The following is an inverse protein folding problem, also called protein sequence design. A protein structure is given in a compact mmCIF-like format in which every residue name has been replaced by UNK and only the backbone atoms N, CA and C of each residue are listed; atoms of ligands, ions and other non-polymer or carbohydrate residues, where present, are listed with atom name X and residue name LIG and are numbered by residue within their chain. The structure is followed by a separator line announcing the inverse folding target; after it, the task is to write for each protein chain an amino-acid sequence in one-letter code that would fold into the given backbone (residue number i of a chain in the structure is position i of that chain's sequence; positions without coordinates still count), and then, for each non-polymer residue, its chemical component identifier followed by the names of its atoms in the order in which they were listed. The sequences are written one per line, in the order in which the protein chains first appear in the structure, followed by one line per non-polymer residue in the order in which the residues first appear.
data_IF_661670811325
#
_entry.id   IF_661670811325
#
_cell.length_a   1.000
_cell.length_b   1.000
_cell.length_c   1.000
_cell.angle_alpha   90.00
_cell.angle_beta   90.00
_cell.angle_gamma   90.00
#
_symmetry.space_group_name_H-M   'P 1'
#
loop_
_entity.id
_entity.type
_entity.pdbx_description
1 polymer ?
#
# COMPACT_ATOMS: atom_id res chain seq x y z
N UNK A 1 -22.66 -1.43 -6.80
CA UNK A 1 -21.39 -2.36 -7.26
C UNK A 1 -21.81 -2.72 -8.71
N UNK A 2 -21.04 -2.88 -9.31
CA UNK A 2 -20.91 -3.10 -10.77
C UNK A 2 -20.47 -5.17 -11.07
N UNK A 3 -20.02 -5.11 -11.71
CA UNK A 3 -19.68 -6.55 -12.45
C UNK A 3 -18.31 -6.98 -12.09
N UNK A 4 -17.53 -5.98 -11.97
CA UNK A 4 -16.33 -5.78 -12.14
C UNK A 4 -15.60 -5.77 -10.33
N UNK A 5 -16.35 -4.96 -9.72
CA UNK A 5 -16.08 -4.52 -8.42
C UNK A 5 -16.43 -5.98 -7.99
N UNK A 6 -17.86 -6.39 -8.06
CA UNK A 6 -18.59 -7.37 -7.67
C UNK A 6 -17.53 -8.79 -7.17
N UNK A 7 -17.24 -8.81 -8.63
CA UNK A 7 -15.74 -10.09 -8.87
C UNK A 7 -14.64 -9.90 -8.05
N UNK A 8 -14.00 -8.86 -7.96
CA UNK A 8 -13.18 -8.69 -6.93
C UNK A 8 -13.45 -8.83 -5.80
N UNK A 9 -14.64 -8.22 -5.16
CA UNK A 9 -15.01 -8.71 -3.92
C UNK A 9 -15.15 -9.97 -3.45
N UNK A 10 -15.75 -10.79 -4.37
CA UNK A 10 -16.54 -12.11 -4.16
C UNK A 10 -15.13 -13.47 -3.80
N UNK A 11 -14.24 -12.98 -4.91
CA UNK A 11 -12.88 -13.24 -5.17
C UNK A 11 -12.32 -13.19 -3.41
N UNK A 12 -12.76 -11.97 -2.55
CA UNK A 12 -12.23 -11.89 -1.45
C UNK A 12 -12.95 -12.53 -0.14
N UNK A 13 -14.08 -12.70 -0.73
CA UNK A 13 -15.06 -13.38 0.23
C UNK A 13 -14.96 -14.93 0.41
N UNK A 14 -14.79 -15.51 -0.81
CA UNK A 14 -14.45 -16.92 -1.31
C UNK A 14 -13.28 -17.17 -0.79
N UNK A 15 -12.34 -17.11 -1.08
CA UNK A 15 -10.50 -17.31 -1.00
C UNK A 15 -10.40 -17.11 0.45
N UNK A 16 -10.60 -16.15 1.43
CA UNK A 16 -10.54 -15.85 2.15
C UNK A 16 -11.23 -16.72 3.36
N UNK A 17 -12.31 -16.85 2.93
CA UNK A 17 -13.84 -17.28 3.61
C UNK A 17 -13.16 -18.32 3.81
N UNK A 18 -12.73 -19.23 3.42
CA UNK A 18 -12.21 -20.52 3.56
C UNK A 18 -11.03 -20.68 3.97
N UNK A 19 -10.48 -19.52 4.45
CA UNK A 19 -8.89 -19.67 5.68
C UNK A 19 -9.06 -19.40 6.64
N UNK A 20 -10.55 -18.87 7.07
CA UNK A 20 -10.92 -18.36 8.34
C UNK A 20 -11.01 -19.17 9.28
N UNK A 21 -10.43 -19.63 10.52
CA UNK A 21 -10.21 -19.84 11.82
C UNK A 21 -11.23 -19.02 13.05
N UNK A 22 -12.02 -19.49 13.14
CA UNK A 22 -13.08 -19.17 14.25
C UNK A 22 -12.61 -19.37 15.40
N UNK A 23 -11.81 -19.73 15.82
CA UNK A 23 -11.02 -20.15 17.06
C UNK A 23 -10.48 -18.71 17.32
N UNK A 24 -9.41 -18.58 16.28
CA UNK A 24 -8.52 -17.22 16.83
C UNK A 24 -9.13 -15.88 16.12
N UNK A 25 -10.46 -16.54 15.81
CA UNK A 25 -10.75 -15.00 15.06
C UNK A 25 -10.13 -13.90 13.71
N UNK A 26 -9.08 -15.12 12.94
CA UNK A 26 -8.07 -14.71 12.17
C UNK A 26 -8.23 -15.67 10.66
N UNK A 27 -7.89 -14.93 9.71
CA UNK A 27 -7.54 -16.11 8.47
C UNK A 27 -6.29 -16.67 9.26
N UNK A 28 -6.05 -18.08 8.81
CA UNK A 28 -5.07 -18.81 9.18
C UNK A 28 -4.44 -19.16 7.29
N UNK A 29 -3.26 -19.32 7.23
CA UNK A 29 -2.75 -19.14 5.84
C UNK A 29 -1.18 -20.56 6.30
N UNK A 30 -1.46 -21.93 6.14
CA UNK A 30 -1.24 -23.06 6.03
C UNK A 30 0.45 -22.50 6.88
N UNK A 31 1.13 -22.44 5.95
CA UNK A 31 3.32 -22.14 6.97
C UNK A 31 2.96 -20.89 6.75
N UNK A 32 2.36 -20.29 6.72
CA UNK A 32 2.68 -18.54 7.58
C UNK A 32 1.86 -18.44 8.97
N UNK A 33 0.78 -19.24 9.25
CA UNK A 33 0.16 -19.31 10.54
C UNK A 33 -0.86 -18.43 10.25
N UNK A 34 -1.49 -17.08 11.30
CA UNK A 34 -2.20 -16.44 11.04
C UNK A 34 -2.06 -14.62 10.74
N UNK A 35 -2.29 -14.58 9.39
CA UNK A 35 -1.74 -13.17 8.93
C UNK A 35 -2.65 -12.04 8.96
N UNK A 36 -2.09 -11.13 10.43
CA UNK A 36 -2.82 -9.82 10.70
C UNK A 36 -3.38 -9.49 9.77
N UNK A 37 -2.58 -8.36 9.01
CA UNK A 37 -3.07 -7.41 8.16
C UNK A 37 -4.07 -7.70 6.93
N UNK A 38 -4.01 -9.52 6.43
CA UNK A 38 -5.10 -9.79 5.31
C UNK A 38 -6.08 -9.97 5.96
N UNK A 39 -5.87 -10.38 7.49
CA UNK A 39 -7.30 -10.46 8.09
C UNK A 39 -8.17 -8.90 8.33
N UNK A 40 -7.26 -8.28 8.31
CA UNK A 40 -8.06 -6.67 8.35
C UNK A 40 -8.73 -6.27 7.39
N UNK A 41 -8.19 -6.67 6.28
CA UNK A 41 -8.59 -6.30 4.94
C UNK A 41 -9.80 -7.55 4.60
N UNK A 42 -9.96 -8.14 4.74
CA UNK A 42 -10.94 -9.29 5.05
C UNK A 42 -12.02 -9.38 6.41
N UNK A 43 -11.92 -8.51 7.30
CA UNK A 43 -13.23 -7.62 8.02
C UNK A 43 -13.64 -6.53 7.30
N UNK A 44 -12.73 -5.82 6.39
CA UNK A 44 -13.29 -4.95 5.35
C UNK A 44 -14.46 -5.23 4.50
N UNK A 45 -13.93 -6.33 3.72
CA UNK A 45 -14.68 -7.20 2.66
C UNK A 45 -16.07 -7.51 3.49
N UNK A 46 -16.01 -8.25 5.05
CA UNK A 46 -17.11 -9.00 5.44
C UNK A 46 -18.45 -7.61 5.34
N UNK A 47 -18.15 -6.49 6.06
CA UNK A 47 -18.39 -4.88 6.19
C UNK A 47 -18.77 -4.69 4.82
N UNK A 48 -18.60 -4.47 3.81
CA UNK A 48 -18.50 -4.17 2.38
C UNK A 48 -19.39 -5.06 1.52
N UNK A 49 -19.25 -6.28 2.13
CA UNK A 49 -20.43 -7.37 1.26
C UNK A 49 -22.10 -7.25 2.46
N UNK A 50 -22.00 -7.27 3.66
CA UNK A 50 -23.40 -7.40 4.45
C UNK A 50 -23.39 -8.82 5.10
N UNK A 51 -24.06 -8.67 6.33
CA UNK A 51 -24.64 -9.70 6.65
C UNK A 51 -23.56 -10.57 7.50
N UNK A 52 -22.24 -10.24 7.61
CA UNK A 52 -21.73 -10.65 8.40
C UNK A 52 -20.97 -10.08 9.79
N UNK A 53 -21.48 -9.11 10.11
CA UNK A 53 -20.80 -7.96 10.72
C UNK A 53 -20.35 -8.63 12.55
N UNK A 54 -21.06 -9.73 12.88
CA UNK A 54 -20.24 -10.29 14.12
C UNK A 54 -18.66 -10.79 13.96
N UNK A 55 -18.49 -11.50 12.76
CA UNK A 55 -17.42 -11.80 12.38
C UNK A 55 -16.50 -10.97 12.20
N UNK A 56 -17.08 -9.67 11.17
CA UNK A 56 -15.75 -8.82 10.97
C UNK A 56 -15.63 -8.01 12.33
N UNK A 57 -16.71 -7.60 13.44
CA UNK A 57 -16.13 -7.06 14.63
C UNK A 57 -15.46 -8.24 15.12
N UNK A 58 -15.66 -9.71 15.07
CA UNK A 58 -14.15 -10.37 15.96
C UNK A 58 -13.40 -10.19 15.40
N UNK A 59 -12.94 -10.28 14.00
CA UNK A 59 -11.66 -10.09 13.59
C UNK A 59 -10.91 -8.54 14.18
N UNK A 60 -11.74 -7.75 13.59
CA UNK A 60 -11.03 -6.53 14.42
C UNK A 60 -10.62 -6.24 15.74
N UNK A 61 -11.55 -7.01 16.57
CA UNK A 61 -11.09 -7.05 18.01
C UNK A 61 -9.77 -7.89 18.50
N UNK A 62 -9.76 -9.37 17.45
CA UNK A 62 -8.40 -10.35 17.35
C UNK A 62 -7.16 -9.22 16.92
N UNK A 63 -7.50 -8.25 15.87
CA UNK A 63 -6.51 -7.52 15.21
C UNK A 63 -6.18 -6.96 16.27
N UNK A 64 -6.67 -5.96 16.53
CA UNK A 64 -6.18 -5.15 17.97
C UNK A 64 -5.39 -5.88 18.89
N UNK A 65 -5.77 -6.75 19.26
CA UNK A 65 -5.46 -7.80 20.10
C UNK A 65 -3.66 -8.16 19.58
N UNK A 66 -3.62 -8.06 18.70
CA UNK A 66 -2.17 -8.23 18.24
C UNK A 66 -1.10 -6.85 18.37
N UNK A 67 -1.86 -5.57 18.77
CA UNK A 67 -1.07 -4.78 18.81
C UNK A 67 -0.09 -4.27 19.91
N UNK A 68 1.09 -4.45 19.76
CA UNK A 68 2.36 -3.93 20.57
C UNK A 68 2.29 -2.47 21.23
N UNK A 69 1.60 -2.56 22.34
CA UNK A 69 1.47 -1.15 23.59
C UNK A 69 2.34 -0.72 24.67
N UNK A 70 3.89 -1.29 24.73
CA UNK A 70 4.64 -1.07 25.45
C UNK A 70 5.31 0.70 24.84
N UNK A 71 4.91 1.47 25.43
CA UNK A 71 5.44 3.09 25.13
C UNK A 71 6.98 2.93 25.52
N UNK A 72 7.54 3.68 24.63
CA UNK A 72 9.01 4.04 24.08
C UNK A 72 9.81 2.97 23.45
N UNK A 73 8.76 1.91 22.74
CA UNK A 73 9.92 0.78 22.37
C UNK A 73 9.36 0.98 20.29
N UNK A 74 10.95 0.51 20.16
CA UNK A 74 10.59 1.01 18.60
C UNK A 74 9.98 0.19 17.75
N UNK A 75 9.16 -0.80 18.47
CA UNK A 75 7.80 -1.06 17.66
C UNK A 75 6.10 -0.86 18.52
N UNK A 76 6.42 0.35 19.07
CA UNK A 76 5.06 0.80 19.63
C UNK A 76 4.29 0.98 18.66
N UNK A 77 2.84 0.47 18.65
CA UNK A 77 1.65 0.94 17.97
C UNK A 77 1.59 -0.02 16.92
N UNK A 78 2.93 -0.67 16.41
CA UNK A 78 2.79 -1.94 15.34
C UNK A 78 1.86 -3.13 15.68
N UNK A 79 1.33 -4.09 15.02
CA UNK A 79 1.10 -5.14 14.96
C UNK A 79 1.78 -6.00 14.84
N UNK A 80 1.87 -7.35 15.18
CA UNK A 80 2.77 -8.41 14.92
C UNK A 80 2.47 -8.99 13.31
N UNK A 81 2.61 -9.64 12.29
CA UNK A 81 2.74 -10.03 11.34
C UNK A 81 1.43 -11.25 11.22
N UNK A 82 1.70 -11.97 12.17
CA UNK A 82 1.00 -13.49 12.49
C UNK A 82 1.30 -13.41 14.24
N UNK A 83 0.18 -14.18 14.65
CA UNK A 83 -0.31 -14.39 16.21
C UNK A 83 1.36 -15.45 16.75
N UNK A 84 1.75 -16.23 15.36
CA UNK A 84 2.54 -16.77 16.27
C UNK A 84 4.33 -16.50 16.10
N UNK A 85 4.16 -15.35 15.65
CA UNK A 85 5.21 -14.42 16.22
C UNK A 85 5.60 -14.14 18.01
N UNK A 86 6.79 -14.51 17.83
CA UNK A 86 7.31 -14.43 19.17
C UNK A 86 7.43 -12.72 19.28
N UNK A 87 7.18 -12.27 20.76
CA UNK A 87 6.96 -10.75 20.84
C UNK A 87 8.79 -10.57 21.13
N UNK A 88 9.12 -8.80 19.89
CA UNK A 88 10.16 -8.47 20.29
C UNK A 88 11.55 -8.89 21.31
N UNK A 89 13.08 -9.09 21.26
CA UNK A 89 13.78 -9.11 22.18
C UNK A 89 13.98 -7.87 23.07
N UNK A 90 14.68 -7.72 24.15
CA UNK A 90 15.08 -6.51 24.68
C UNK A 90 16.09 -5.27 23.64
N UNK A 91 16.75 -6.07 22.55
CA UNK A 91 17.55 -5.46 21.61
C UNK A 91 16.78 -5.92 20.05
N UNK A 92 15.48 -5.40 19.89
CA UNK A 92 15.03 -5.70 18.87
C UNK A 92 15.51 -5.29 17.42
N UNK A 93 15.88 -6.07 16.79
CA UNK A 93 16.41 -6.14 14.87
C UNK A 93 14.91 -5.81 13.41
N UNK A 94 14.65 -4.84 13.37
CA UNK A 94 13.79 -4.07 12.09
C UNK A 94 13.64 -5.12 11.16
N UNK A 95 12.49 -5.41 10.68
CA UNK A 95 12.24 -6.80 9.46
C UNK A 95 12.54 -7.75 10.29
N UNK A 96 12.84 -8.16 11.19
CA UNK A 96 13.08 -9.92 11.74
C UNK A 96 12.61 -10.08 13.05
N UNK A 97 12.49 -9.31 14.34
CA UNK A 97 11.86 -9.37 15.13
C UNK A 97 10.12 -8.43 15.41
N UNK A 98 10.40 -7.96 14.76
CA UNK A 98 9.08 -6.80 14.20
C UNK A 98 9.24 -6.02 12.84
N UNK A 99 7.84 -5.78 12.69
CA UNK A 99 7.83 -4.66 11.28
C UNK A 99 6.92 -3.63 11.69
N UNK A 100 7.47 -2.34 11.35
CA UNK A 100 7.03 -1.43 11.99
C UNK A 100 6.17 -0.78 10.69
N UNK A 101 6.40 -1.26 9.32
CA UNK A 101 5.09 -1.34 8.61
C UNK A 101 3.98 -1.86 8.53
N UNK A 102 3.50 -3.08 9.28
CA UNK A 102 2.38 -3.57 9.43
C UNK A 102 1.04 -2.45 9.84
N UNK A 103 1.74 -1.51 10.74
CA UNK A 103 0.77 -0.17 11.37
C UNK A 103 0.13 0.35 9.97
N UNK A 104 1.19 1.07 9.51
CA UNK A 104 0.51 2.01 8.23
C UNK A 104 -0.40 1.18 7.18
N UNK A 105 -0.49 -0.42 6.91
CA UNK A 105 -1.26 -1.08 6.42
C UNK A 105 -2.19 -1.24 6.67
N UNK A 106 -2.27 -2.20 8.23
CA UNK A 106 -3.46 -1.97 8.92
C UNK A 106 -4.45 -0.99 9.20
N UNK A 107 -3.70 0.78 9.51
CA UNK A 107 -4.48 1.94 9.77
C UNK A 107 -5.51 2.06 8.23
N UNK A 108 -4.67 1.95 7.28
CA UNK A 108 -5.53 1.85 5.85
C UNK A 108 -6.96 1.30 5.86
N UNK A 109 -6.81 0.24 6.12
CA UNK A 109 -8.53 -1.17 6.45
C UNK A 109 -8.82 -0.45 7.42
N UNK A 110 -8.59 -0.07 8.83
CA UNK A 110 -9.24 0.72 9.47
C UNK A 110 -9.66 2.40 9.59
N UNK A 111 -9.23 2.77 8.55
CA UNK A 111 -9.68 4.04 8.36
C UNK A 111 -10.80 3.59 7.23
N UNK A 112 -10.68 3.13 6.63
CA UNK A 112 -11.69 2.34 5.28
C UNK A 112 -12.92 2.12 6.41
N UNK A 113 -12.81 0.77 7.23
CA UNK A 113 -13.93 0.67 8.10
C UNK A 113 -14.94 2.16 8.93
N UNK A 114 -13.98 2.87 9.71
CA UNK A 114 -14.38 4.10 10.58
C UNK A 114 -15.12 5.00 9.75
N UNK A 115 -14.16 5.01 8.47
CA UNK A 115 -15.62 5.95 7.49
C UNK A 115 -16.30 5.31 6.42
N UNK A 116 -16.74 4.15 6.53
CA UNK A 116 -17.75 3.47 5.31
C UNK A 116 -18.67 3.04 6.57
N UNK A 117 -18.15 2.38 7.50
CA UNK A 117 -19.30 1.31 8.41
C UNK A 117 -19.21 1.25 10.04
N UNK A 118 -19.06 2.61 10.47
CA UNK A 118 -18.96 2.62 12.21
C UNK A 118 -20.07 2.01 12.76
N UNK A 119 -21.34 2.83 12.23
CA UNK A 119 -22.82 2.14 12.82
C UNK A 119 -22.82 0.71 12.68
N UNK A 120 -22.20 0.24 11.54
CA UNK A 120 -22.22 -1.60 12.09
C UNK A 120 -21.53 -2.30 12.90
N UNK A 121 -20.69 -1.85 13.66
CA UNK A 121 -20.16 -2.02 14.70
C UNK A 121 -20.32 -1.98 16.19
N UNK A 122 -20.23 -2.64 17.14
CA UNK A 122 -20.40 -2.12 18.70
C UNK A 122 -20.03 -0.91 18.78
N UNK A 123 -20.40 -0.40 19.70
CA UNK A 123 -19.69 1.43 20.09
C UNK A 123 -18.02 1.39 20.59
N UNK A 124 -18.47 0.09 21.34
CA UNK A 124 -17.20 -0.23 22.42
C UNK A 124 -15.95 -0.19 21.44
N UNK A 125 -15.70 -1.56 20.67
CA UNK A 125 -15.46 -1.77 19.26
C UNK A 125 -14.75 -0.36 18.37
N UNK A 126 -15.92 0.57 17.97
CA UNK A 126 -15.44 1.53 17.56
C UNK A 126 -14.66 2.57 18.25
N UNK A 127 -14.40 2.64 19.79
CA UNK A 127 -13.23 2.80 20.88
C UNK A 127 -12.57 2.66 20.68
N UNK A 128 -12.34 1.41 20.68
CA UNK A 128 -11.26 0.25 20.66
C UNK A 128 -10.07 0.08 19.49
N UNK A 129 -10.91 0.75 18.14
CA UNK A 129 -10.20 0.96 16.71
C UNK A 129 -9.42 2.16 16.98
N UNK A 130 -10.45 3.19 17.22
CA UNK A 130 -9.84 4.59 17.54
C UNK A 130 -8.72 4.87 18.41
N UNK A 131 -8.46 4.10 19.87
CA UNK A 131 -7.56 3.81 20.41
C UNK A 131 -5.81 3.31 19.88
N UNK A 132 -6.45 2.20 19.11
CA UNK A 132 -5.81 1.19 18.19
C UNK A 132 -4.89 2.15 17.39
N UNK A 133 -5.47 3.15 16.64
CA UNK A 133 -5.02 3.53 15.24
C UNK A 133 -4.63 4.86 15.90
N UNK A 134 -4.69 5.58 17.28
CA UNK A 134 -3.81 6.52 18.17
C UNK A 134 -2.56 5.81 18.55
N UNK A 135 -2.21 4.81 18.85
CA UNK A 135 -0.76 4.41 18.96
C UNK A 135 -0.26 4.43 17.95
N UNK A 136 -0.98 3.84 16.80
CA UNK A 136 -0.23 3.71 15.78
C UNK A 136 -0.17 4.89 15.32
N UNK A 137 -0.87 5.71 14.54
CA UNK A 137 0.15 7.26 14.62
C UNK A 137 1.07 8.00 15.38
N UNK A 138 0.58 7.95 16.55
CA UNK A 138 1.92 7.57 17.68
C UNK A 138 3.44 7.16 17.46
N UNK A 139 3.56 6.11 17.08
CA UNK A 139 4.41 4.96 17.17
C UNK A 139 4.88 5.43 14.86
N UNK A 140 4.11 5.84 13.98
CA UNK A 140 4.29 5.95 13.17
C UNK A 140 5.06 7.20 12.97
N UNK A 141 4.59 8.57 14.06
CA UNK A 141 5.04 9.82 13.68
C UNK A 141 6.28 10.09 14.40
N UNK A 142 6.60 8.94 15.28
CA UNK A 142 7.75 8.80 16.44
C UNK A 142 8.99 8.16 15.63
N UNK A 143 8.49 7.37 15.20
CA UNK A 143 9.72 6.53 13.71
C UNK A 143 9.95 7.19 12.69
N UNK A 144 8.59 7.89 12.27
CA UNK A 144 9.40 9.71 11.20
C UNK A 144 10.21 10.30 11.55
N UNK A 145 10.10 11.08 12.76
CA UNK A 145 11.12 11.77 13.55
C UNK A 145 12.52 10.89 13.77
N UNK A 146 12.67 10.32 14.55
CA UNK A 146 13.78 8.90 14.21
C UNK A 146 14.58 9.26 13.30
N UNK A 147 13.93 8.78 12.16
CA UNK A 147 14.59 8.48 10.79
C UNK A 147 15.45 7.25 10.69
N UNK A 148 15.38 6.30 12.04
CA UNK A 148 16.49 5.11 12.25
C UNK A 148 16.00 3.92 11.12
N UNK A 149 14.73 4.07 10.78
CA UNK A 149 13.83 3.39 9.77
C UNK A 149 13.38 3.73 8.77
N UNK A 150 13.88 4.61 7.79
CA UNK A 150 13.29 5.57 6.80
C UNK A 150 11.90 4.04 6.35
N UNK A 151 11.06 5.79 5.65
CA UNK A 151 9.53 5.08 5.25
C UNK A 151 10.04 5.43 3.72
N UNK A 152 10.08 3.84 2.89
CA UNK A 152 9.71 3.70 1.70
C UNK A 152 8.30 4.37 0.94
N UNK A 153 8.19 4.73 -0.28
CA UNK A 153 7.48 5.40 -1.09
C UNK A 153 5.53 4.91 -0.29
N UNK A 154 5.49 3.84 -0.21
CA UNK A 154 4.12 3.49 0.10
C UNK A 154 4.04 3.82 1.62
N UNK A 155 5.07 3.24 2.46
CA UNK A 155 4.63 3.71 3.74
C UNK A 155 4.50 4.90 3.66
N UNK A 156 5.44 6.20 3.07
CA UNK A 156 5.73 7.55 3.31
C UNK A 156 4.07 8.27 3.06
N UNK A 157 3.25 7.60 1.83
CA UNK A 157 2.48 8.04 1.62
C UNK A 157 1.15 7.59 2.96
N UNK A 158 1.51 6.34 3.24
CA UNK A 158 0.34 5.93 4.01
C UNK A 158 0.79 6.55 5.64
N UNK A 159 1.84 7.25 5.53
CA UNK A 159 2.07 7.90 7.01
C UNK A 159 1.39 9.53 6.66
N UNK A 160 1.36 9.81 5.77
CA UNK A 160 0.90 11.15 5.08
C UNK A 160 -0.79 10.91 5.64
N UNK A 161 -1.28 9.57 4.81
CA UNK A 161 -3.08 9.29 5.15
C UNK A 161 -2.97 9.30 6.52
N UNK A 162 -2.41 8.44 7.58
CA UNK A 162 -3.27 8.01 8.52
C UNK A 162 -2.68 9.08 9.20
N UNK A 163 -1.43 10.26 9.50
CA UNK A 163 -1.85 11.30 10.14
C UNK A 163 -3.10 12.49 10.36
N UNK A 164 -3.43 12.60 8.86
CA UNK A 164 -4.21 13.23 8.69
C UNK A 164 -5.69 12.74 9.17
N UNK A 165 -5.82 11.63 8.43
CA UNK A 165 -7.35 11.12 8.62
C UNK A 165 -7.63 10.94 10.00
N UNK A 166 -7.11 10.10 11.04
CA UNK A 166 -6.80 9.63 12.07
C UNK A 166 -6.75 11.18 13.62
N UNK A 167 -5.63 12.27 12.87
CA UNK A 167 -5.75 13.38 12.96
C UNK A 167 -6.89 14.19 13.40
N UNK A 168 -7.62 14.19 12.48
CA UNK A 168 -9.13 14.85 12.07
C UNK A 168 -10.12 14.02 13.04
N UNK A 169 -9.86 12.71 13.07
CA UNK A 169 -10.80 11.92 13.71
C UNK A 169 -10.63 12.36 14.94
N UNK A 170 -9.67 12.18 16.02
CA UNK A 170 -9.45 12.23 16.87
C UNK A 170 -9.54 13.62 17.24
N UNK A 171 -9.25 14.82 16.45
CA UNK A 171 -9.27 15.95 17.04
C UNK A 171 -7.54 16.22 17.51
N UNK A 172 -6.70 15.68 17.28
CA UNK A 172 -5.11 15.92 17.01
C UNK A 172 -4.30 16.42 16.42
N UNK A 173 -3.98 17.81 17.01
CA UNK A 173 -3.47 19.09 16.08
C UNK A 173 -1.86 18.68 15.98
N UNK A 174 -1.53 17.89 16.96
CA UNK A 174 0.22 17.34 17.00
C UNK A 174 -0.18 16.76 15.04
N UNK A 175 -0.78 15.34 15.53
CA UNK A 175 -0.82 14.53 14.24
C UNK A 175 -1.08 15.41 12.92
N UNK A 176 -2.00 16.06 12.79
CA UNK A 176 -2.49 17.13 11.51
C UNK A 176 -0.87 17.93 11.04
N UNK A 177 -0.01 18.23 11.89
CA UNK A 177 1.00 19.46 11.85
C UNK A 177 1.90 18.20 11.60
N UNK A 178 1.90 16.83 11.63
CA UNK A 178 3.16 15.89 11.28
C UNK A 178 2.69 15.31 10.26
N UNK A 179 1.13 15.08 9.66
CA UNK A 179 1.09 14.90 8.16
C UNK A 179 1.29 15.87 7.70
N UNK A 180 1.12 17.60 7.89
CA UNK A 180 1.47 18.36 7.00
C UNK A 180 3.04 18.26 6.53
N UNK A 181 4.07 18.40 7.46
CA UNK A 181 5.43 18.25 7.46
C UNK A 181 5.83 17.06 6.43
N UNK A 182 4.98 15.95 6.82
CA UNK A 182 5.58 14.70 5.92
C UNK A 182 5.06 14.83 4.79
N UNK A 183 3.71 15.44 4.13
CA UNK A 183 3.43 15.61 2.61
C UNK A 183 4.44 16.51 2.12
N UNK A 184 4.65 17.89 2.62
CA UNK A 184 5.72 18.73 2.15
C UNK A 184 6.80 18.36 1.75
N UNK A 185 7.31 17.33 2.56
CA UNK A 185 8.64 16.23 1.96
C UNK A 185 8.10 15.14 1.24
N UNK A 186 7.36 14.82 1.06
CA UNK A 186 7.06 13.77 0.39
C UNK A 186 6.56 14.61 -0.88
N UNK A 187 6.22 15.66 -1.10
CA UNK A 187 5.99 16.31 -2.10
C UNK A 187 7.28 17.40 -2.42
N UNK A 188 8.07 17.38 -1.99
CA UNK A 188 9.05 18.32 -2.39
C UNK A 188 10.55 17.16 -3.27
N UNK A 189 10.17 15.68 -2.82
CA UNK A 189 11.11 15.01 -3.43
C UNK A 189 10.40 14.42 -4.75
N UNK A 190 9.52 14.59 -4.68
CA UNK A 190 8.42 14.13 -6.37
C UNK A 190 8.84 15.46 -7.27
N UNK A 191 8.18 16.53 -6.58
CA UNK A 191 8.71 17.69 -7.32
C UNK A 191 9.94 17.78 -7.90
N UNK A 192 11.18 17.55 -7.45
CA UNK A 192 12.72 17.45 -7.57
C UNK A 192 12.68 16.46 -9.27
N UNK A 193 12.11 15.19 -8.92
CA UNK A 193 12.79 14.26 -10.03
C UNK A 193 11.38 14.07 -10.83
N UNK A 194 10.09 14.40 -10.10
CA UNK A 194 8.58 13.83 -11.20
C UNK A 194 8.66 12.29 -11.27
N UNK A 195 8.91 11.92 -9.88
CA UNK A 195 9.52 10.61 -9.76
C UNK A 195 9.22 9.78 -8.13
N UNK A 196 9.03 8.93 -7.77
CA UNK A 196 9.46 8.17 -6.24
C UNK A 196 10.53 7.63 -6.00
N UNK A 197 10.92 7.37 -4.74
CA UNK A 197 11.73 6.34 -4.30
C UNK A 197 12.34 5.10 -4.81
N UNK A 198 10.76 4.42 -5.04
CA UNK A 198 9.92 2.74 -4.89
C UNK A 198 9.99 2.80 -7.05
N UNK A 199 10.82 3.40 -7.71
CA UNK A 199 10.60 3.63 -8.96
C UNK A 199 10.27 2.80 -9.70
N UNK A 200 9.31 2.48 -10.57
CA UNK A 200 9.19 1.77 -11.54
C UNK A 200 8.75 0.13 -10.61
N UNK A 201 7.99 -0.09 -9.90
CA UNK A 201 8.17 -1.02 -8.87
C UNK A 201 6.54 -1.69 -9.09
N UNK A 202 6.40 -2.84 -9.84
CA UNK A 202 5.17 -3.52 -10.34
C UNK A 202 4.33 -4.07 -8.94
N UNK A 203 5.06 -3.96 -7.95
CA UNK A 203 4.31 -4.99 -6.41
C UNK A 203 4.29 -3.54 -6.05
N UNK A 204 4.60 -1.91 -5.35
CA UNK A 204 4.59 -1.22 -5.14
C UNK A 204 3.95 0.34 -5.61
N UNK A 205 3.43 0.25 -7.04
CA UNK A 205 2.76 1.13 -7.70
C UNK A 205 1.16 0.74 -7.11
N UNK A 206 0.87 -1.01 -7.18
CA UNK A 206 -0.57 -1.13 -6.57
C UNK A 206 -0.89 -0.61 -5.46
N UNK A 207 0.04 -0.18 -4.38
CA UNK A 207 -0.11 0.01 -3.16
C UNK A 207 -0.05 1.77 -3.02
N UNK A 208 0.56 2.12 -3.77
CA UNK A 208 0.95 3.64 -3.92
C UNK A 208 -0.65 4.40 -4.56
N UNK A 209 -0.95 3.44 -4.84
CA UNK A 209 -1.64 4.20 -6.11
C UNK A 209 -3.31 3.94 -4.90
N UNK A 210 -3.69 2.75 -4.56
CA UNK A 210 -4.36 2.66 -3.20
C UNK A 210 -4.14 4.01 -2.30
N UNK A 211 -2.85 4.27 -1.76
CA UNK A 211 -2.82 5.08 -0.72
C UNK A 211 -3.03 6.49 -0.80
N UNK A 212 -2.33 7.03 -2.33
CA UNK A 212 -2.72 8.08 -2.52
C UNK A 212 -4.04 8.07 -3.13
N UNK A 213 -4.97 7.16 -3.84
CA UNK A 213 -6.24 7.32 -3.60
C UNK A 213 -7.16 7.51 -2.28
N UNK A 214 -6.65 6.53 -1.37
CA UNK A 214 -7.16 6.86 0.02
C UNK A 214 -7.13 8.50 0.54
N UNK A 215 -6.04 9.29 0.11
CA UNK A 215 -5.86 10.31 0.32
C UNK A 215 -6.85 11.03 -0.51
N UNK A 216 -6.99 10.89 -1.49
CA UNK A 216 -7.45 12.15 -1.99
C UNK A 216 -9.26 11.69 -1.62
N UNK A 217 -9.81 10.56 -0.95
CA UNK A 217 -11.10 9.97 -0.80
C UNK A 217 -11.06 10.36 0.59
N UNK A 218 -10.68 10.22 1.51
CA UNK A 218 -10.71 10.37 2.79
C UNK A 218 -10.17 11.82 3.78
N UNK A 219 -9.16 11.72 3.40
CA UNK A 219 -8.26 13.12 3.85
C UNK A 219 -8.43 14.22 3.91
N UNK A 220 -8.86 15.45 5.03
CA UNK A 220 -9.81 16.45 5.56
C UNK A 220 -8.73 17.77 4.67
N UNK A 221 -7.32 17.62 4.22
CA UNK A 221 -6.58 18.65 3.87
C UNK A 221 -6.64 19.35 2.36
N UNK A 222 -7.16 20.22 1.91
CA UNK A 222 -6.99 20.19 0.42
C UNK A 222 -5.93 20.32 -0.12
N UNK A 223 -4.89 20.98 0.78
CA UNK A 223 -3.78 21.18 0.13
C UNK A 223 -3.03 19.34 -0.04
N UNK A 224 -3.19 18.65 1.55
CA UNK A 224 -2.91 17.01 0.95
C UNK A 224 -3.26 16.26 0.02
N UNK A 225 -5.00 16.60 -0.12
CA UNK A 225 -5.68 15.74 -1.68
C UNK A 225 -4.53 16.37 -2.98
N UNK A 226 -4.65 17.69 -2.86
CA UNK A 226 -4.02 18.00 -4.43
C UNK A 226 -2.77 17.46 -4.43
N UNK A 227 -1.77 17.78 -3.23
CA UNK A 227 -0.22 16.68 -3.60
C UNK A 227 -0.69 15.51 -4.18
N UNK A 228 -1.07 14.53 -3.52
CA UNK A 228 -2.00 13.52 -3.57
C UNK A 228 -2.70 13.33 -5.17
N UNK A 229 -3.20 13.82 -5.79
CA UNK A 229 -3.68 14.15 -7.36
C UNK A 229 -2.69 14.51 -8.28
N UNK A 230 -1.39 15.11 -7.51
CA UNK A 230 -0.45 15.66 -8.67
C UNK A 230 0.25 14.12 -8.98
N UNK A 231 0.69 14.13 -7.67
CA UNK A 231 1.59 12.75 -7.39
C UNK A 231 1.00 11.53 -8.24
N UNK A 232 -0.28 10.91 -7.86
CA UNK A 232 -1.03 9.85 -8.70
C UNK A 232 -0.93 10.02 -10.38
N UNK A 233 -1.15 11.53 -10.93
CA UNK A 233 -1.15 11.67 -12.54
C UNK A 233 0.10 11.13 -13.22
N UNK A 234 0.97 12.11 -12.19
CA UNK A 234 2.25 11.75 -12.06
C UNK A 234 3.10 10.15 -12.70
N UNK A 235 2.50 9.46 -11.28
CA UNK A 235 3.17 7.98 -11.31
C UNK A 235 2.17 7.21 -12.56
N UNK A 236 0.97 7.42 -12.77
CA UNK A 236 0.44 6.82 -13.96
C UNK A 236 0.93 7.32 -15.20
N UNK A 237 1.33 8.59 -15.71
CA UNK A 237 1.77 8.66 -16.31
C UNK A 237 3.43 7.92 -16.78
N UNK A 238 3.92 8.42 -15.49
CA UNK A 238 5.66 7.19 -15.66
C UNK A 238 4.94 6.48 -15.72
N UNK A 239 4.28 5.44 -15.31
CA UNK A 239 3.75 4.04 -15.59
C UNK A 239 3.51 3.64 -16.65
N UNK A 240 2.70 4.68 -17.60
CA UNK A 240 2.06 4.49 -18.82
C UNK A 240 3.53 4.70 -19.85
N UNK A 241 4.42 4.91 -19.09
CA UNK A 241 5.77 5.17 -20.13
C UNK A 241 6.39 4.19 -20.74
N UNK A 242 6.61 2.89 -19.32
CA UNK A 242 7.28 1.79 -19.40
C UNK A 242 6.88 0.81 -19.50
N UNK A 243 5.08 0.57 -19.76
CA UNK A 243 4.55 -0.06 -19.81
C UNK A 243 4.24 -0.72 -21.12
N UNK A 244 4.41 -1.86 -21.71
CA UNK A 244 3.80 -2.56 -23.06
C UNK A 244 2.26 -3.21 -23.18
N UNK A 245 1.22 -2.70 -23.73
CA UNK A 245 0.35 -3.07 -24.17
C UNK A 245 0.39 -4.70 -24.84
N UNK A 246 1.22 -4.89 -25.76
CA UNK A 246 1.42 -6.36 -26.38
C UNK A 246 2.26 -7.52 -25.01
N UNK A 247 3.12 -6.92 -24.88
CA UNK A 247 3.43 -8.03 -23.53
C UNK A 247 2.60 -7.91 -22.33
N UNK A 248 1.76 -7.01 -22.33
CA UNK A 248 0.91 -6.87 -21.04
C UNK A 248 1.48 -6.88 -20.05
N UNK A 249 3.04 -6.14 -19.77
CA UNK A 249 3.81 -6.38 -18.60
C UNK A 249 4.36 -4.56 -18.39
N UNK A 250 4.81 -4.54 -17.22
CA UNK A 250 6.21 -2.84 -17.20
C UNK A 250 7.25 -3.68 -17.48
N UNK A 251 8.32 -2.31 -18.14
CA UNK A 251 9.53 -2.93 -18.56
C UNK A 251 10.31 -2.30 -17.79
N UNK A 252 11.30 -2.86 -17.08
CA UNK A 252 12.01 -2.34 -16.09
C UNK A 252 12.88 -1.32 -16.58
N UNK A 253 13.85 -0.89 -15.77
CA UNK A 253 14.23 -1.09 -14.45
C UNK A 253 13.49 -1.43 -13.02
N UNK A 254 13.12 -2.52 -12.46
CA UNK A 254 12.18 -2.22 -11.15
C UNK A 254 13.54 -1.96 -10.20
N UNK A 255 13.01 -0.65 -9.53
CA UNK A 255 14.21 0.09 -8.13
C UNK A 255 14.20 -1.11 -6.91
N UNK A 256 12.74 -1.82 -7.36
CA UNK A 256 12.12 -2.19 -5.72
C UNK A 256 11.31 -3.17 -6.21
N UNK A 257 11.00 -4.78 -6.29
CA UNK A 257 10.07 -5.53 -6.40
C UNK A 257 10.19 -7.03 -5.71
N UNK A 258 9.70 -7.82 -6.15
CA UNK A 258 9.52 -9.30 -5.50
C UNK A 258 9.66 -9.76 -6.83
N UNK A 259 9.22 -9.23 -8.13
CA UNK A 259 8.59 -9.95 -9.24
C UNK A 259 8.55 -9.01 -10.56
N UNK A 260 9.28 -9.86 -11.76
CA UNK A 260 9.02 -9.20 -12.67
C UNK A 260 7.82 -9.25 -13.39
N UNK A 261 7.06 -10.19 -13.02
CA UNK A 261 5.82 -10.19 -13.23
C UNK A 261 4.79 -9.42 -12.80
N UNK A 262 4.00 -8.23 -13.54
CA UNK A 262 3.26 -7.08 -12.61
C UNK A 262 2.23 -7.80 -12.40
N UNK A 263 1.69 -8.83 -12.25
CA UNK A 263 0.37 -9.18 -12.07
C UNK A 263 0.37 -10.31 -10.33
N UNK A 264 2.12 -10.63 -10.52
CA UNK A 264 2.20 -12.07 -9.48
C UNK A 264 2.47 -11.40 -8.15
N UNK A 265 2.79 -10.37 -7.66
CA UNK A 265 2.87 -10.09 -6.38
C UNK A 265 2.43 -8.48 -6.52
N UNK A 266 1.58 -7.87 -6.84
CA UNK A 266 1.03 -6.61 -7.14
C UNK A 266 -0.60 -6.60 -7.43
N UNK A 267 -1.85 -5.90 -6.77
CA UNK A 267 -2.66 -5.03 -6.67
C UNK A 267 -3.19 -4.47 -8.50
N UNK A 268 -1.99 -4.42 -9.33
CA UNK A 268 -2.04 -4.02 -10.35
C UNK A 268 -3.03 -4.55 -11.17
N UNK A 269 -3.24 -5.67 -11.10
CA UNK A 269 -4.13 -6.76 -12.16
C UNK A 269 -5.51 -6.33 -12.00
N UNK A 270 -5.97 -6.35 -10.56
CA UNK A 270 -7.74 -5.79 -10.10
C UNK A 270 -7.77 -4.92 -10.27
N UNK A 271 -6.48 -3.99 -10.10
CA UNK A 271 -6.68 -2.24 -10.90
C UNK A 271 -6.97 -1.98 -12.35
N UNK A 272 -6.18 -2.85 -13.40
CA UNK A 272 -6.09 -2.78 -14.51
C UNK A 272 -8.14 -3.26 -15.22
N UNK A 273 -8.04 -4.60 -14.33
CA UNK A 273 -9.33 -5.02 -15.06
C UNK A 273 -10.63 -4.15 -14.36
N UNK A 274 -10.28 -3.85 -13.28
CA UNK A 274 -11.40 -2.56 -13.11
C UNK A 274 -11.68 -1.39 -14.27
N UNK A 275 -10.65 -0.94 -14.34
CA UNK A 275 -10.10 0.34 -14.75
C UNK A 275 -10.90 0.11 -16.85
N UNK A 276 -10.54 -1.23 -17.13
CA UNK A 276 -10.27 -0.82 -18.54
C UNK A 276 -11.50 -2.62 -18.83
N UNK A 277 -11.84 -3.06 -18.15
CA UNK A 277 -13.15 -4.11 -18.31
C UNK A 277 -12.75 -5.48 -18.38
N UNK A 278 -13.71 -6.51 -19.17
CA UNK A 278 -13.44 -7.98 -19.05
C UNK A 278 -12.13 -8.44 -19.78
N UNK A 279 -11.49 -7.55 -20.61
CA UNK A 279 -10.80 -7.60 -21.68
C UNK A 279 -9.44 -7.78 -20.48
N UNK A 280 -9.32 -7.17 -19.62
CA UNK A 280 -8.12 -7.50 -18.64
C UNK A 280 -8.46 -8.18 -17.54
N UNK A 281 -9.17 -9.32 -17.81
CA UNK A 281 -10.00 -10.14 -16.95
C UNK A 281 -8.73 -11.37 -16.25
N UNK A 282 -7.94 -11.64 -16.76
CA UNK A 282 -6.85 -12.15 -16.77
C UNK A 282 -5.67 -12.22 -15.90
N UNK A 283 -6.15 -10.44 -15.83
CA UNK A 283 -4.35 -10.26 -15.03
C UNK A 283 -5.02 -9.96 -13.21
N UNK A 284 -6.38 -9.96 -13.22
CA UNK A 284 -7.11 -10.08 -11.88
C UNK A 284 -7.08 -11.82 -11.62
N UNK A 285 -6.45 -12.26 -12.13
CA UNK A 285 -6.04 -13.52 -11.27
C UNK A 285 -5.97 -13.27 -9.54
N UNK A 286 -6.02 -14.40 -8.47
CA UNK A 286 -5.59 -14.43 -7.53
C UNK A 286 -4.54 -14.46 -7.16
N UNK A 287 -3.91 -13.80 -6.19
CA UNK A 287 -1.94 -14.01 -5.71
C UNK A 287 -2.17 -12.76 -4.16
N UNK A 288 -1.01 -12.66 -4.22
CA UNK A 288 -0.53 -12.71 -2.58
C UNK A 288 -1.28 -11.03 -1.73
N UNK A 289 -1.40 -10.21 -3.26
CA UNK A 289 -2.08 -8.85 -3.03
C UNK A 289 -3.79 -8.70 -2.95
N UNK A 290 -4.37 -10.09 -3.34
CA UNK A 290 -6.14 -9.87 -3.81
C UNK A 290 -6.65 -9.82 -2.54
N UNK A 291 -6.11 -9.45 -1.52
CA UNK A 291 -6.65 -8.64 -0.38
C UNK A 291 -6.68 -7.05 -0.43
N UNK A 292 -6.14 -6.62 -1.35
CA UNK A 292 -6.33 -5.15 -1.25
C UNK A 292 -7.50 -5.09 -2.20
N UNK A 293 -8.36 -5.75 -3.08
CA UNK A 293 -9.37 -5.54 -3.51
C UNK A 293 -10.43 -4.34 -3.02
N UNK A 294 -11.14 -5.05 -1.72
CA UNK A 294 -12.09 -3.97 -1.35
C UNK A 294 -11.66 -2.50 -0.95
N UNK A 295 -10.61 -2.37 -0.57
CA UNK A 295 -10.01 -0.89 -0.89
C UNK A 295 -9.86 -0.59 -1.86
N UNK A 296 -9.64 -0.97 -3.07
CA UNK A 296 -9.17 -0.44 -4.31
C UNK A 296 -10.68 -0.10 -5.26
N UNK A 297 -11.66 -0.84 -4.57
CA UNK A 297 -12.86 -0.35 -4.74
C UNK A 297 -13.67 0.60 -3.79
N UNK A 298 -13.93 0.73 -2.37
CA UNK A 298 -13.89 1.86 -1.86
C UNK A 298 -13.03 2.70 -2.48
N UNK A 299 -12.03 3.26 -2.61
CA UNK A 299 -11.10 4.28 -2.36
C UNK A 299 -11.40 4.75 -3.91
N UNK A 300 -11.83 3.94 -4.70
CA UNK A 300 -12.43 3.96 -6.36
C UNK A 300 -11.07 4.45 -7.37
N UNK A 301 -9.90 3.40 -6.82
CA UNK A 301 -8.58 3.00 -7.59
C UNK A 301 -8.84 2.74 -9.13
N UNK A 302 -8.77 3.82 -9.60
CA UNK A 302 -8.76 3.58 -11.20
C UNK A 302 -7.77 4.05 -12.21
N UNK A 303 -7.21 3.66 -13.13
CA UNK A 303 -6.42 4.44 -14.63
C UNK A 303 -7.52 5.54 -14.96
N UNK A 304 -6.06 6.80 -14.81
CA UNK A 304 -7.05 8.17 -14.98
C UNK A 304 -7.45 8.34 -17.01
N UNK A 305 -8.80 8.56 -16.96
CA UNK A 305 -9.36 8.25 -18.22
C UNK A 305 -8.48 8.85 -19.45
N UNK A 306 -7.78 9.48 -19.65
CA UNK A 306 -6.62 10.36 -20.55
C UNK A 306 -5.53 9.10 -20.80
N UNK A 307 -5.34 8.58 -19.92
CA UNK A 307 -4.23 7.96 -20.42
C UNK A 307 -4.72 6.18 -20.95
N UNK A 308 -6.17 5.93 -20.47
CA UNK A 308 -6.74 4.56 -21.15
C UNK A 308 -6.15 4.09 -22.33
N UNK A 309 -6.03 4.85 -23.07
CA UNK A 309 -5.79 4.33 -24.73
C UNK A 309 -4.53 3.65 -24.54
N UNK A 310 -3.41 4.48 -23.91
CA UNK A 310 -1.78 3.98 -23.64
C UNK A 310 -2.03 2.65 -23.19
N UNK A 311 -2.97 1.81 -22.10
CA UNK A 311 -3.06 0.98 -21.57
C UNK A 311 -3.97 -0.42 -22.48
N UNK A 312 -4.51 0.24 -23.39
CA UNK A 312 -5.10 -0.31 -24.16
C UNK A 312 -4.71 -1.25 -25.26
N UNK A 313 -4.02 0.09 -26.39
CA UNK A 313 -3.20 0.05 -27.35
C UNK A 313 -1.71 0.24 -27.86
N UNK A 314 -1.37 -0.98 -28.45
CA UNK A 314 0.12 -0.64 -28.16
C UNK A 314 0.77 0.16 -28.80
N UNK A 315 1.36 1.05 -28.54
CA UNK A 315 2.23 2.43 -29.67
C UNK A 315 3.31 2.14 -30.38
N UNK A 316 3.82 2.79 -31.00
CA UNK A 316 5.57 2.23 -31.88
C UNK A 316 6.70 1.88 -30.86
N UNK A 317 7.69 2.17 -31.25
CA UNK A 317 9.14 1.92 -30.73
C UNK A 317 9.33 3.01 -29.77
N UNK A 318 9.64 2.73 -28.74
CA UNK A 318 9.79 4.19 -28.19
C UNK A 318 11.22 3.91 -26.81
N UNK A 319 11.81 4.92 -27.02
CA UNK A 319 12.54 4.68 -25.82
C UNK A 319 12.37 5.90 -24.78
N UNK A 320 12.48 5.44 -23.45
CA UNK A 320 12.19 5.98 -22.31
C UNK A 320 13.36 6.45 -21.27
N UNK A 321 13.41 7.37 -20.92
CA UNK A 321 13.98 7.80 -19.84
C UNK A 321 13.56 8.57 -18.24
N UNK A 322 14.14 8.36 -17.57
CA UNK A 322 13.67 9.11 -15.96
C UNK A 322 14.31 8.76 -15.38
N UNK A 323 14.77 10.04 -14.15
CA UNK A 323 15.15 10.05 -13.40
C UNK A 323 14.32 9.89 -11.83
N UNK A 324 15.07 9.39 -11.09
CA UNK A 324 14.70 9.17 -9.79
C UNK A 324 15.28 9.34 -8.72
N UNK A 325 15.28 9.42 -7.45
CA UNK A 325 15.60 9.21 -6.37
C UNK A 325 15.54 8.40 -5.40
N UNK A 326 16.87 6.84 -5.46
CA UNK A 326 16.55 5.29 -4.98
C UNK A 326 16.63 5.96 -3.44
N UNK A 327 16.06 5.22 -2.66
CA UNK A 327 15.47 5.26 -1.47
C UNK A 327 16.58 3.54 -0.71
N UNK A 328 18.06 3.73 -0.27
CA UNK A 328 18.49 2.35 0.48
C UNK A 328 18.49 2.49 1.84
N UNK A 329 17.00 1.94 1.89
CA UNK A 329 16.71 1.67 3.51
C UNK A 329 17.44 0.93 4.44
N UNK A 330 18.21 0.07 3.96
CA UNK A 330 19.21 -0.60 4.75
C UNK A 330 20.96 0.40 4.95
N UNK A 331 20.93 1.44 4.68
CA UNK A 331 22.16 2.26 4.58
C UNK A 331 22.11 3.04 6.04
N UNK A 332 23.55 3.26 6.85
CA UNK A 332 23.56 4.15 7.33
C UNK A 332 22.40 5.52 6.96
N UNK A 333 21.88 6.32 8.38
CA UNK A 333 20.96 7.45 7.58
C UNK A 333 22.07 8.34 7.87
N UNK A 334 21.67 9.51 6.68
CA UNK A 334 22.46 10.44 6.36
C UNK A 334 23.31 10.28 4.95
N UNK A 335 23.19 8.56 4.66
CA UNK A 335 23.71 8.24 3.31
C UNK A 335 22.68 7.32 2.56
N UNK A 336 21.52 7.58 2.36
CA UNK A 336 20.27 6.63 2.24
C UNK A 336 20.17 6.89 0.41
N UNK A 337 20.15 8.29 0.00
CA UNK A 337 19.33 8.59 -1.34
C UNK A 337 20.43 8.81 -2.55
N UNK A 338 20.00 8.00 -3.54
CA UNK A 338 21.00 8.35 -4.54
C UNK A 338 20.28 8.45 -5.70
N UNK A 339 20.62 9.85 -6.79
CA UNK A 339 20.46 10.09 -7.96
C UNK A 339 20.52 8.99 -8.65
N UNK A 340 19.44 8.10 -9.35
CA UNK A 340 19.44 7.29 -10.85
C UNK A 340 18.77 7.61 -12.07
N UNK A 341 18.86 6.77 -13.09
CA UNK A 341 18.68 7.14 -14.08
C UNK A 341 17.89 5.81 -14.59
N UNK A 342 16.88 5.49 -15.32
CA UNK A 342 16.41 4.24 -15.59
C UNK A 342 15.56 4.85 -16.69
N UNK A 343 15.91 3.71 -18.04
CA UNK A 343 15.76 3.83 -19.22
C UNK A 343 15.20 2.77 -19.79
N UNK A 344 14.41 2.40 -20.76
CA UNK A 344 13.68 1.49 -21.20
C UNK A 344 13.39 1.49 -22.62
N UNK A 345 13.85 0.66 -23.56
CA UNK A 345 13.54 0.24 -24.97
C UNK A 345 12.24 -0.55 -25.21
N UNK A 346 11.38 -0.06 -25.97
CA UNK A 346 9.82 -0.98 -25.64
C UNK A 346 9.62 -0.73 -27.12
N UNK A 347 9.24 -1.93 -28.05
CA UNK A 347 8.73 -2.43 -28.90
C UNK A 347 7.86 -3.41 -28.78
N UNK A 348 6.70 -3.87 -29.81
CA UNK A 348 5.52 -4.65 -29.52
C UNK A 348 5.67 -5.52 -28.55
N UNK A 349 6.90 -6.49 -29.28
CA UNK A 349 7.34 -8.02 -29.53
C UNK A 349 8.74 -8.10 -28.09
N UNK A 350 9.32 -6.98 -27.87
CA UNK A 350 10.65 -6.73 -27.13
C UNK A 350 10.28 -5.59 -26.26
N UNK A 351 10.65 -6.12 -24.94
CA UNK A 351 11.42 -4.68 -23.47
C UNK A 351 12.32 -4.70 -23.27
N UNK A 352 13.60 -3.92 -23.03
CA UNK A 352 14.47 -4.11 -22.04
C UNK A 352 15.21 -2.72 -21.08
N UNK A 353 15.52 -2.67 -20.12
CA UNK A 353 15.65 -1.84 -18.75
C UNK A 353 17.03 -1.58 -18.99
N UNK A 354 17.67 -0.18 -18.31
CA UNK A 354 18.61 0.26 -17.92
C UNK A 354 18.30 0.66 -17.16
N UNK A 355 19.50 0.72 -15.91
CA UNK A 355 19.77 1.57 -14.37
C UNK A 355 20.83 2.12 -14.26
N UNK A 356 21.23 3.21 -14.17
CA UNK A 356 21.89 4.05 -13.44
C UNK A 356 22.30 4.44 -12.20
N UNK A 357 23.34 4.42 -11.19
CA UNK A 357 23.16 5.24 -10.34
C UNK A 357 22.60 4.10 -8.57
N UNK A 358 21.78 3.10 -8.89
CA UNK A 358 21.47 2.83 -8.35
C UNK A 358 22.50 1.82 -7.32
N UNK A 359 22.09 1.93 -5.69
CA UNK A 359 23.06 0.92 -4.70
C UNK A 359 22.09 0.14 -4.09
N UNK A 360 21.12 -0.12 -4.22
CA UNK A 360 20.15 -1.12 -3.75
C UNK A 360 20.43 -2.21 -3.67
N UNK A 361 21.04 -2.95 -2.34
CA UNK A 361 21.69 -4.42 -2.09
C UNK A 361 20.06 -5.23 -1.22
N UNK A 362 18.93 -4.89 -1.22
CA UNK A 362 18.05 -5.52 -0.68
C UNK A 362 17.68 -7.00 -1.69
N UNK A 363 17.80 -6.65 -2.47
CA UNK A 363 17.77 -8.02 -3.37
C UNK A 363 16.25 -8.43 -3.95
N UNK A 364 16.13 -7.37 -4.09
CA UNK A 364 14.71 -7.13 -4.79
C UNK A 364 14.76 -6.07 -6.02
N UNK A 365 15.89 -5.45 -6.24
CA UNK A 365 16.32 -4.87 -7.27
C UNK A 365 16.23 -5.81 -8.44
N UNK A 366 15.42 -5.54 -9.54
CA UNK A 366 15.20 -6.37 -10.96
C UNK A 366 15.97 -5.19 -12.42
N UNK A 367 17.32 -5.76 -12.97
CA UNK A 367 17.54 -5.37 -13.74
C UNK A 367 16.79 -6.42 -15.08
N UNK A 368 15.99 -5.09 -16.50
CA UNK A 368 15.26 -6.18 -17.24
C UNK A 368 16.47 -6.22 -18.40
#
# INVERSE_FOLDING_TARGET
MNDCDRLLLDRVLEGFGAAYDEAEGLLEDGEEGHPVRESAYYALALLMAGGADEKAAKIIASVIGTQYTESGTVYYGTYKRTIEEIDPPADPVVWKDYDPNWREFIALAFAAILAEFPERLPPALVGEMMESARRAVEGAVERYIADDTPLNTNIEIMHVFAADFFGRLLGDDYFLSRARIAADALYGLYARDGSVSEFNSATYYGVDFIALACIRKYCGTGDIRAMAAEIDDGLWSAFSDFYSPSLGNLSGPYSRCYEMEMTAHSSLGSIFYRSLGDDFRRMAASNGESFDDPIIILADVKIPERLREKFAVEGGERLVTRRFTELCERHPKGGRHFPCTATAWIVPDFMIGALDGSRNTSGQLHPA
#
